data_IF_256007861840
#
_entry.id   IF_256007861840
#
_cell.length_a   1.000
_cell.length_b   1.000
_cell.length_c   1.000
_cell.angle_alpha   90.00
_cell.angle_beta   90.00
_cell.angle_gamma   90.00
#
_symmetry.space_group_name_H-M   'P 1'
#
loop_
_entity.id
_entity.type
_entity.pdbx_description
1 polymer ?
#
# COMPACT_ATOMS: atom_id res chain seq x y z
N UNK A 1 0.34 -1.34 2.91
CA UNK A 1 0.63 -1.48 4.57
C UNK A 1 -0.48 -2.48 4.52
N UNK A 2 -1.88 -1.83 5.31
CA UNK A 2 -2.64 -2.79 5.84
C UNK A 2 -2.88 -3.62 4.83
N UNK A 3 -3.31 -3.41 3.08
CA UNK A 3 -3.92 -4.52 2.78
C UNK A 3 -2.43 -5.29 2.24
N UNK A 4 -1.79 -4.98 2.10
CA UNK A 4 -0.50 -6.05 2.16
C UNK A 4 -0.73 -7.70 3.04
N UNK A 5 -1.22 -7.14 4.33
CA UNK A 5 -1.44 -7.87 5.45
C UNK A 5 0.40 -8.41 6.34
N UNK A 6 1.24 -7.12 6.08
CA UNK A 6 2.33 -6.91 6.87
C UNK A 6 2.65 -6.30 7.89
N UNK A 7 3.42 -6.50 8.52
CA UNK A 7 3.67 -6.18 10.08
C UNK A 7 3.52 -4.66 10.22
N UNK A 8 2.99 -3.82 10.34
CA UNK A 8 2.79 -3.55 11.68
C UNK A 8 0.92 -4.57 11.86
N UNK A 9 0.45 -4.81 10.58
CA UNK A 9 -0.80 -5.14 10.42
C UNK A 9 -1.52 -5.98 9.82
N UNK A 10 -0.18 -7.09 10.82
CA UNK A 10 -0.32 -8.64 9.87
C UNK A 10 -0.82 -9.19 10.83
N UNK A 11 -2.41 -9.21 11.04
CA UNK A 11 -3.09 -10.01 12.04
C UNK A 11 -3.28 -11.66 11.63
N UNK A 12 -3.78 -11.60 10.42
CA UNK A 12 -3.77 -13.20 9.72
C UNK A 12 -3.10 -14.12 9.94
N UNK A 13 -1.87 -14.00 9.99
CA UNK A 13 -0.21 -14.97 10.48
C UNK A 13 -0.28 -14.49 12.23
N UNK A 14 -0.74 -13.47 12.51
CA UNK A 14 -0.65 -13.40 14.45
C UNK A 14 -1.50 -13.87 14.95
N UNK A 15 -2.24 -13.78 14.74
CA UNK A 15 -3.44 -14.66 15.71
C UNK A 15 -3.65 -16.07 15.39
N UNK A 16 -2.54 -16.72 14.57
CA UNK A 16 -2.26 -17.81 14.66
C UNK A 16 -1.09 -18.52 15.36
N UNK A 17 -0.51 -17.56 16.42
CA UNK A 17 0.51 -17.93 16.89
C UNK A 17 0.41 -19.48 18.15
N UNK A 18 -0.87 -20.54 17.14
CA UNK A 18 -0.36 -21.63 18.04
C UNK A 18 -0.14 -22.66 16.61
N UNK A 19 -0.19 -22.06 15.29
CA UNK A 19 0.05 -22.96 13.86
C UNK A 19 0.34 -22.16 12.86
N UNK A 20 1.05 -21.86 12.29
CA UNK A 20 1.00 -21.31 10.86
C UNK A 20 -0.27 -20.80 10.12
N UNK A 21 -1.16 -20.58 10.58
CA UNK A 21 -2.86 -20.13 10.05
C UNK A 21 -3.45 -21.23 9.13
N UNK A 22 -3.56 -20.28 7.78
CA UNK A 22 -4.17 -20.87 6.67
C UNK A 22 -2.76 -21.60 5.97
N UNK A 23 -1.60 -21.13 6.13
CA UNK A 23 -0.43 -21.76 5.05
C UNK A 23 -0.24 -23.77 5.62
N UNK A 24 -0.50 -23.66 7.09
CA UNK A 24 -0.39 -24.80 7.51
C UNK A 24 -1.18 -26.49 6.43
N UNK A 25 -2.05 -26.01 5.88
CA UNK A 25 -2.64 -27.10 5.01
C UNK A 25 -2.58 -27.50 4.47
N UNK A 26 -1.58 -26.77 3.05
CA UNK A 26 -0.85 -26.87 2.03
C UNK A 26 0.63 -27.41 1.66
N UNK A 27 0.98 -27.97 0.95
CA UNK A 27 1.94 -29.57 0.37
C UNK A 27 2.67 -28.04 0.45
N UNK A 28 4.09 -28.29 0.33
CA UNK A 28 5.23 -27.39 -0.21
C UNK A 28 5.43 -26.26 -1.85
N UNK A 29 4.19 -27.03 -2.66
CA UNK A 29 4.12 -26.51 -4.11
C UNK A 29 2.95 -25.42 -4.13
N UNK A 30 1.65 -25.39 -3.32
CA UNK A 30 0.90 -24.50 -3.34
C UNK A 30 1.00 -22.78 -2.00
N UNK A 31 2.15 -24.13 -0.86
CA UNK A 31 3.05 -22.92 -0.13
C UNK A 31 3.48 -21.87 -1.02
N UNK A 32 4.44 -22.75 -1.93
CA UNK A 32 5.89 -21.30 -2.54
C UNK A 32 4.72 -20.53 -3.32
N UNK A 33 3.31 -20.78 -4.00
CA UNK A 33 2.68 -19.95 -4.84
C UNK A 33 1.87 -18.46 -3.46
N UNK A 34 1.70 -19.15 -2.58
CA UNK A 34 1.41 -17.94 -1.60
C UNK A 34 2.46 -16.87 -1.18
N UNK A 35 3.58 -17.23 -0.52
CA UNK A 35 4.71 -16.59 -0.77
C UNK A 35 5.09 -15.79 -1.79
N UNK A 36 4.91 -16.39 -3.12
CA UNK A 36 5.13 -15.28 -4.26
C UNK A 36 4.15 -14.48 -4.32
N UNK A 37 2.93 -14.51 -4.56
CA UNK A 37 1.75 -13.97 -4.29
C UNK A 37 1.33 -12.93 -3.14
N UNK A 38 2.08 -12.89 -1.88
CA UNK A 38 2.27 -11.50 -1.32
C UNK A 38 3.63 -10.80 -1.64
N UNK A 39 4.92 -11.23 -2.03
CA UNK A 39 5.89 -10.43 -2.38
C UNK A 39 5.31 -10.03 -3.98
N UNK A 40 4.65 -10.57 -4.53
CA UNK A 40 4.30 -9.33 -5.39
C UNK A 40 3.24 -8.45 -5.45
N UNK A 41 2.09 -8.94 -4.79
CA UNK A 41 0.99 -7.72 -4.24
C UNK A 41 2.01 -6.56 -3.47
N UNK A 42 3.07 -6.90 -2.63
CA UNK A 42 4.23 -5.89 -2.17
C UNK A 42 4.79 -5.14 -2.99
N UNK A 43 5.39 -5.56 -4.46
CA UNK A 43 5.63 -4.98 -4.91
C UNK A 43 4.83 -4.01 -5.98
N UNK A 44 3.46 -4.79 -6.10
CA UNK A 44 2.86 -3.76 -7.31
C UNK A 44 2.19 -2.80 -6.34
N UNK A 45 1.73 -3.05 -5.31
CA UNK A 45 1.11 -1.66 -4.49
C UNK A 45 2.36 -0.79 -4.23
N UNK A 46 3.57 -0.78 -4.43
CA UNK A 46 4.48 0.22 -4.35
C UNK A 46 4.64 0.81 -5.51
N UNK A 47 4.04 -0.45 -6.89
CA UNK A 47 4.36 0.57 -8.19
C UNK A 47 3.03 1.24 -8.61
N UNK A 48 2.30 0.58 -7.87
CA UNK A 48 1.00 2.12 -7.74
C UNK A 48 1.09 3.28 -7.22
N UNK A 49 1.22 3.04 -5.97
CA UNK A 49 1.82 4.03 -5.27
C UNK A 49 2.42 5.09 -5.72
N UNK A 50 3.84 4.74 -6.25
CA UNK A 50 4.62 5.58 -7.35
C UNK A 50 4.29 6.06 -8.00
N UNK A 51 3.14 5.71 -9.08
CA UNK A 51 2.49 6.04 -10.00
C UNK A 51 1.36 7.66 -9.78
N UNK A 52 0.81 7.63 -8.39
CA UNK A 52 -0.34 8.03 -7.80
C UNK A 52 0.28 9.37 -7.59
N UNK A 53 1.01 8.74 -6.35
CA UNK A 53 1.74 10.38 -5.47
C UNK A 53 2.93 10.60 -5.92
N UNK A 54 4.13 9.67 -6.97
CA UNK A 54 5.83 10.08 -7.17
C UNK A 54 5.49 9.99 -8.61
N UNK A 55 5.27 11.13 -9.56
CA UNK A 55 5.61 11.11 -10.65
C UNK A 55 6.56 10.89 -11.36
N UNK A 56 7.22 9.41 -12.10
CA UNK A 56 8.29 9.00 -12.37
C UNK A 56 9.18 9.51 -13.53
N UNK A 57 8.14 10.77 -14.43
CA UNK A 57 8.66 11.77 -15.24
C UNK A 57 8.06 11.53 -16.42
N UNK A 58 8.24 12.33 -17.51
CA UNK A 58 7.38 12.56 -18.63
C UNK A 58 8.04 10.99 -19.83
N UNK A 59 6.50 10.53 -20.23
CA UNK A 59 6.19 9.71 -20.94
C UNK A 59 7.22 9.99 -22.08
N UNK A 60 7.90 11.07 -22.86
CA UNK A 60 8.63 11.22 -24.11
C UNK A 60 10.17 10.10 -23.93
N UNK A 61 10.45 10.51 -22.46
CA UNK A 61 11.67 9.52 -22.66
C UNK A 61 11.08 7.94 -22.13
N UNK A 62 11.15 7.14 -22.77
CA UNK A 62 10.69 6.01 -21.96
C UNK A 62 11.91 4.96 -21.31
N UNK A 63 13.16 5.65 -21.54
CA UNK A 63 14.16 4.84 -20.99
C UNK A 63 14.40 5.28 -19.49
N UNK A 64 14.19 6.70 -19.05
CA UNK A 64 14.60 7.83 -18.05
C UNK A 64 13.16 7.35 -17.55
N UNK A 65 12.30 7.22 -17.75
CA UNK A 65 11.18 6.63 -16.77
C UNK A 65 11.00 5.33 -16.56
N UNK A 66 11.49 4.62 -16.85
CA UNK A 66 11.43 3.13 -16.64
C UNK A 66 12.62 3.09 -15.53
N UNK A 67 13.34 3.71 -15.74
CA UNK A 67 14.73 3.84 -14.76
C UNK A 67 14.46 4.93 -13.09
N UNK A 68 13.55 6.01 -13.54
CA UNK A 68 13.39 6.03 -12.30
C UNK A 68 11.81 5.77 -11.55
N UNK A 69 10.47 4.92 -12.62
CA UNK A 69 9.70 4.31 -11.79
C UNK A 69 10.74 2.89 -10.80
N UNK A 70 11.73 2.14 -11.51
CA UNK A 70 12.45 1.59 -10.96
C UNK A 70 13.06 1.55 -9.44
N UNK A 71 13.58 3.11 -9.41
CA UNK A 71 14.60 3.61 -8.35
C UNK A 71 13.71 4.26 -7.39
N UNK A 72 12.37 5.06 -7.68
CA UNK A 72 10.96 5.58 -6.57
C UNK A 72 10.59 4.12 -6.01
N UNK A 73 10.78 2.72 -6.92
CA UNK A 73 9.74 1.91 -6.36
C UNK A 73 10.31 1.23 -5.61
N UNK A 74 11.79 0.99 -6.06
CA UNK A 74 12.73 0.28 -5.17
C UNK A 74 12.81 1.44 -3.59
N UNK A 75 13.08 2.46 -3.53
CA UNK A 75 12.90 3.26 -2.11
C UNK A 75 11.98 3.14 -1.39
N UNK A 76 10.21 3.02 -2.39
CA UNK A 76 9.49 2.56 -1.15
C UNK A 76 9.27 1.04 -0.60
N UNK A 77 9.85 0.23 -1.54
CA UNK A 77 9.90 -1.04 -1.16
C UNK A 77 10.97 -1.37 0.59
N UNK A 78 12.43 -0.74 -0.23
CA UNK A 78 13.06 -0.21 1.34
C UNK A 78 12.16 0.09 2.69
N UNK A 79 11.63 0.85 1.97
CA UNK A 79 10.72 1.82 3.40
C UNK A 79 9.52 0.76 4.40
N UNK A 80 9.14 0.17 3.07
CA UNK A 80 7.95 -1.17 3.75
C UNK A 80 9.34 -2.10 4.58
N UNK A 81 10.19 -2.86 4.21
CA UNK A 81 11.12 -3.24 4.98
C UNK A 81 11.54 -3.05 6.55
N UNK A 82 11.82 -1.26 6.56
CA UNK A 82 12.22 -0.64 7.67
C UNK A 82 10.71 -0.22 8.35
N UNK A 83 10.07 -0.10 8.08
CA UNK A 83 8.71 0.28 8.88
C UNK A 83 8.52 -1.30 9.38
N UNK A 84 8.34 -2.46 8.49
CA UNK A 84 8.42 -4.02 9.20
C UNK A 84 9.32 -4.33 10.44
N UNK A 85 10.69 -3.55 10.08
CA UNK A 85 11.78 -3.64 11.76
C UNK A 85 11.79 -3.09 12.51
N UNK A 86 10.74 -1.44 12.30
CA UNK A 86 10.88 -0.68 13.44
C UNK A 86 9.61 -0.56 14.43
N UNK A 87 8.50 -1.12 13.74
CA UNK A 87 7.74 -1.42 14.47
C UNK A 87 6.36 -2.70 15.15
N UNK A 88 6.40 -2.72 16.53
CA UNK A 88 5.36 -4.29 16.58
C UNK A 88 4.22 -3.94 16.09
N UNK A 89 3.86 -5.09 16.13
CA UNK A 89 2.12 -5.92 15.37
C UNK A 89 1.11 -4.63 16.41
N UNK A 90 0.08 -4.53 15.52
CA UNK A 90 -0.95 -3.65 16.32
C UNK A 90 -1.86 -5.02 16.71
N UNK A 91 -2.80 -4.81 17.72
CA UNK A 91 -3.89 -5.65 18.09
C UNK A 91 -5.11 -5.20 16.52
N UNK A 92 -6.22 -6.20 16.35
CA UNK A 92 -6.91 -5.91 15.70
C UNK A 92 -8.36 -5.03 15.77
N UNK A 93 -8.17 -4.98 17.60
CA UNK A 93 -9.34 -3.88 18.26
C UNK A 93 -8.51 -2.89 18.05
N UNK A 94 -7.09 -1.98 17.90
CA UNK A 94 -6.52 -1.03 17.42
C UNK A 94 -6.74 -0.85 16.25
N UNK A 95 -6.71 -1.43 15.24
CA UNK A 95 -6.24 -1.63 13.92
C UNK A 95 -7.79 -1.05 13.45
N UNK A 96 -8.76 -1.60 13.71
CA UNK A 96 -10.28 -1.40 13.64
C UNK A 96 -10.21 -0.06 13.83
N UNK A 97 -10.23 0.63 15.55
CA UNK A 97 -10.28 1.70 15.78
C UNK A 97 -9.36 2.87 14.86
N UNK A 98 -8.17 2.63 14.48
CA UNK A 98 -7.74 3.38 14.22
C UNK A 98 -8.56 3.99 12.61
N UNK A 99 -8.37 2.72 11.39
CA UNK A 99 -9.52 2.74 10.70
C UNK A 99 -10.51 3.78 10.44
N UNK A 100 -11.55 3.10 11.77
CA UNK A 100 -12.54 3.48 11.57
C UNK A 100 -13.27 4.90 12.66
N UNK A 101 -12.40 4.94 13.30
CA UNK A 101 -12.43 6.64 13.90
C UNK A 101 -11.33 7.37 13.60
N UNK A 102 -10.47 7.28 13.38
CA UNK A 102 -9.33 8.27 12.75
C UNK A 102 -8.94 8.56 11.19
N UNK A 103 -8.72 7.46 10.67
CA UNK A 103 -9.04 7.34 9.15
C UNK A 103 -9.86 7.61 8.41
N UNK A 104 -11.45 7.12 8.56
CA UNK A 104 -12.36 7.39 7.85
C UNK A 104 -12.84 8.73 8.07
N UNK A 105 -13.16 9.56 9.42
CA UNK A 105 -13.72 10.87 9.50
C UNK A 105 -12.35 11.96 8.33
N UNK A 106 -11.07 11.43 8.33
CA UNK A 106 -10.09 12.44 7.83
C UNK A 106 -9.92 12.33 6.08
N UNK A 107 -10.62 11.19 6.07
CA UNK A 107 -10.60 10.32 4.29
C UNK A 107 -12.14 11.45 4.20
N UNK A 108 -13.07 11.42 4.44
CA UNK A 108 -14.13 12.20 4.53
C UNK A 108 -14.01 13.74 4.09
N UNK A 109 -13.31 13.97 5.11
CA UNK A 109 -12.97 15.74 5.23
C UNK A 109 -11.99 15.99 3.95
N UNK A 110 -10.81 15.15 3.45
CA UNK A 110 -10.19 15.28 2.43
C UNK A 110 -10.63 14.97 1.08
N UNK A 111 -11.98 14.40 0.99
CA UNK A 111 -12.53 14.15 -0.02
C UNK A 111 -13.63 15.24 -0.22
N UNK A 112 -14.24 15.71 0.62
CA UNK A 112 -14.96 17.10 0.42
C UNK A 112 -14.44 18.54 -0.02
N UNK A 113 -12.87 18.22 1.07
CA UNK A 113 -12.12 19.67 0.44
C UNK A 113 -11.32 19.23 -1.11
N UNK A 114 -11.16 18.02 -1.54
CA UNK A 114 -10.64 18.44 -2.86
C UNK A 114 -11.65 18.46 -3.93
N UNK A 115 -13.21 18.01 -3.49
CA UNK A 115 -13.92 18.97 -4.57
C UNK A 115 -14.27 20.07 -4.44
N UNK A 116 -14.30 20.66 -3.39
CA UNK A 116 -14.16 22.03 -3.20
C UNK A 116 -13.21 23.09 -3.68
N UNK A 117 -12.15 22.79 -3.26
CA UNK A 117 -10.64 23.15 -3.65
C UNK A 117 -10.60 24.00 -5.26
N UNK A 118 -10.61 23.04 -6.01
CA UNK A 118 -10.42 23.00 -7.54
C UNK A 118 -11.59 24.00 -7.87
N UNK A 119 -12.56 23.88 -7.07
CA UNK A 119 -13.85 24.92 -7.75
C UNK A 119 -13.95 26.45 -7.05
N UNK A 120 -13.10 26.24 -6.03
CA UNK A 120 -13.14 27.52 -5.25
C UNK A 120 -11.97 28.18 -6.29
N UNK A 121 -11.02 27.89 -6.48
CA UNK A 121 -9.84 27.95 -7.52
C UNK A 121 -9.95 28.36 -9.07
N UNK A 122 -11.34 27.88 -9.39
CA UNK A 122 -11.42 28.21 -11.01
C UNK A 122 -10.69 27.40 -11.46
N UNK A 123 -9.77 25.98 -10.92
CA UNK A 123 -8.82 25.31 -11.72
C UNK A 123 -9.53 23.78 -11.90
N UNK A 124 -10.66 23.76 -12.11
CA UNK A 124 -11.16 22.39 -12.67
C UNK A 124 -10.44 21.55 -13.86
N UNK A 125 -9.68 20.44 -13.64
CA UNK A 125 -9.30 19.69 -14.30
C UNK A 125 -9.66 19.89 -15.90
N UNK A 126 -9.55 19.63 -16.98
CA UNK A 126 -9.99 19.47 -18.31
C UNK A 126 -10.17 18.55 -18.49
N UNK A 127 -11.38 18.25 -18.41
CA UNK A 127 -12.72 16.76 -19.02
C UNK A 127 -12.22 16.72 -20.40
N UNK A 128 -11.16 15.65 -20.53
CA UNK A 128 -10.70 15.49 -22.47
C UNK A 128 -11.87 15.12 -22.96
N UNK A 129 -12.22 15.72 -24.02
CA UNK A 129 -13.47 15.36 -24.92
C UNK A 129 -12.63 15.27 -26.10
#
# INVERSE_FOLDING_TARGET
LAETNRAPFDLTEGESELVSGFNVEYAAGPFALFFLAEYANILLMNTLSCLLFMNPGILQDPENFSLNLMAKTTLLSVGFLWVRASYPRFRYDQLMHLLWKQFLPMTLALCLWHISFPIFLSGTPPMFN
#
